data_IF_300329059651
#
_entry.id   IF_300329059651
#
_cell.length_a   1.000
_cell.length_b   1.000
_cell.length_c   1.000
_cell.angle_alpha   90.00
_cell.angle_beta   90.00
_cell.angle_gamma   90.00
#
_symmetry.space_group_name_H-M   'P 1'
#
loop_
_entity.id
_entity.type
_entity.pdbx_description
1 polymer ?
#
# COMPACT_ATOMS: atom_id res chain seq x y z
N UNK A 1 10.67 16.11 -13.21
CA UNK A 1 11.59 15.69 -12.19
C UNK A 1 11.24 15.36 -10.87
N UNK A 2 11.49 16.97 -10.05
CA UNK A 2 11.08 17.21 -9.07
C UNK A 2 9.63 16.64 -8.69
N UNK A 3 8.43 17.31 -9.27
CA UNK A 3 7.16 16.80 -9.21
C UNK A 3 6.71 15.01 -8.97
N UNK A 4 7.88 14.50 -9.71
CA UNK A 4 7.49 13.05 -9.42
C UNK A 4 8.11 12.12 -8.56
N UNK A 5 9.35 12.83 -8.20
CA UNK A 5 10.04 12.43 -6.80
C UNK A 5 9.05 12.68 -5.94
N UNK A 6 8.17 13.87 -5.71
CA UNK A 6 7.65 14.79 -4.37
C UNK A 6 6.32 13.38 -4.40
N UNK A 7 5.90 13.05 -5.83
CA UNK A 7 4.56 12.00 -5.57
C UNK A 7 5.18 10.90 -4.94
N UNK A 8 5.79 10.37 -5.00
CA UNK A 8 6.35 8.95 -5.01
C UNK A 8 6.65 9.10 -3.30
N UNK A 9 7.42 10.02 -2.91
CA UNK A 9 7.76 10.26 -1.53
C UNK A 9 6.21 10.86 -0.64
N UNK A 10 5.37 11.32 -0.78
CA UNK A 10 3.82 11.43 -0.58
C UNK A 10 3.51 9.53 -0.49
N UNK A 11 3.44 9.08 -1.66
CA UNK A 11 2.75 7.44 -1.82
C UNK A 11 3.40 6.90 -0.19
N UNK A 12 4.47 6.86 -0.38
CA UNK A 12 5.25 6.10 1.03
C UNK A 12 5.18 6.92 2.32
N UNK A 13 4.86 8.13 2.23
CA UNK A 13 3.68 8.74 3.60
C UNK A 13 2.61 8.09 4.21
N UNK A 14 1.55 8.64 2.74
CA UNK A 14 0.58 8.38 3.09
C UNK A 14 0.19 6.25 3.50
N UNK A 15 0.93 5.58 2.75
CA UNK A 15 1.18 4.17 3.26
C UNK A 15 1.52 4.22 4.91
N UNK A 16 2.12 4.95 4.87
CA UNK A 16 2.91 4.67 6.35
C UNK A 16 2.07 5.29 7.42
N UNK A 17 0.92 6.54 7.50
CA UNK A 17 0.37 7.06 7.98
C UNK A 17 -0.87 6.23 8.30
N UNK A 18 -1.46 5.57 7.27
CA UNK A 18 -2.30 4.44 7.62
C UNK A 18 -2.10 3.29 7.92
N UNK A 19 -1.26 3.23 8.02
CA UNK A 19 0.01 1.77 8.63
C UNK A 19 -0.10 2.15 10.17
N UNK A 20 0.76 3.36 10.70
CA UNK A 20 0.62 3.89 11.84
C UNK A 20 -0.89 3.88 12.60
N UNK A 21 -2.05 4.61 11.80
CA UNK A 21 -2.91 4.73 12.51
C UNK A 21 -3.78 3.09 12.74
N UNK A 22 -3.56 2.76 12.10
CA UNK A 22 -3.93 1.23 12.18
C UNK A 22 -3.51 0.43 13.01
N UNK A 23 -2.23 0.39 13.42
CA UNK A 23 -1.30 -0.07 14.60
C UNK A 23 -2.16 0.29 15.72
N UNK A 24 -2.01 1.64 15.92
CA UNK A 24 -2.84 2.70 16.97
C UNK A 24 -4.21 2.46 17.47
N UNK A 25 -4.58 1.53 16.70
CA UNK A 25 -6.49 1.18 16.60
C UNK A 25 -6.23 -0.16 16.88
N UNK A 26 -5.71 -1.26 17.12
CA UNK A 26 -5.33 -2.35 17.70
C UNK A 26 -5.75 -2.41 19.03
N UNK A 27 -6.39 -3.30 19.61
CA UNK A 27 -7.23 -3.75 21.06
C UNK A 27 -5.96 -3.85 22.10
N UNK A 28 -6.29 -3.56 22.87
CA UNK A 28 -5.46 -3.69 24.16
C UNK A 28 -5.38 -5.00 25.22
N UNK A 29 -7.16 -5.28 24.56
CA UNK A 29 -7.37 -6.78 25.45
C UNK A 29 -6.49 -8.01 25.38
N UNK A 30 -5.75 -8.16 26.78
CA UNK A 30 -5.26 -9.81 26.20
C UNK A 30 -5.56 -11.05 25.65
N UNK A 31 -7.22 -10.88 25.67
CA UNK A 31 -8.25 -11.85 24.80
C UNK A 31 -7.60 -12.12 23.54
N UNK A 32 -7.22 -10.72 22.69
CA UNK A 32 -7.17 -10.16 21.39
C UNK A 32 -5.85 -10.40 20.95
N UNK A 33 -4.72 -10.82 21.66
CA UNK A 33 -3.19 -10.19 21.57
C UNK A 33 -3.16 -10.74 20.40
N UNK A 34 -3.15 -12.28 20.51
CA UNK A 34 -2.22 -12.99 19.13
C UNK A 34 -3.05 -12.58 18.13
N UNK A 35 -4.12 -12.42 18.06
CA UNK A 35 -5.31 -11.74 16.76
C UNK A 35 -4.21 -10.89 15.70
N UNK A 36 -4.46 -9.63 16.95
CA UNK A 36 -3.84 -8.09 16.91
C UNK A 36 -2.55 -8.26 16.32
N UNK A 37 -1.11 -9.01 16.83
CA UNK A 37 -0.25 -9.42 16.59
C UNK A 37 -0.04 -10.07 15.11
N UNK A 38 -0.86 -11.10 14.82
CA UNK A 38 -1.26 -11.52 13.11
C UNK A 38 -1.53 -10.57 12.37
N UNK A 39 -2.61 -9.97 12.94
CA UNK A 39 -2.98 -8.35 11.79
C UNK A 39 -1.79 -7.60 11.71
N UNK A 40 -1.11 -6.76 12.65
CA UNK A 40 -0.36 -6.27 12.53
C UNK A 40 0.72 -7.02 11.95
N UNK A 41 1.06 -7.79 11.53
CA UNK A 41 2.17 -8.60 10.56
C UNK A 41 1.64 -8.76 9.52
N UNK A 42 0.33 -9.17 9.37
CA UNK A 42 -0.19 -9.04 7.80
C UNK A 42 -0.38 -8.13 7.39
N UNK A 43 -0.80 -6.79 8.12
CA UNK A 43 -0.99 -5.47 7.44
C UNK A 43 0.67 -4.44 7.33
N UNK A 44 1.93 -4.98 7.89
CA UNK A 44 3.08 -4.45 7.58
C UNK A 44 3.47 -5.03 6.05
N UNK A 45 3.37 -6.43 5.82
CA UNK A 45 3.31 -7.64 4.92
C UNK A 45 3.07 -6.78 3.43
N UNK A 46 1.09 -6.58 3.47
CA UNK A 46 0.36 -5.93 2.61
C UNK A 46 1.38 -4.66 2.16
N UNK A 47 1.06 -3.92 3.04
CA UNK A 47 2.34 -2.35 3.02
C UNK A 47 3.70 -2.41 2.42
N UNK A 48 4.66 -3.38 2.56
CA UNK A 48 5.49 -3.57 1.90
C UNK A 48 5.45 -4.17 0.90
N UNK A 49 4.42 -4.88 0.16
CA UNK A 49 3.84 -5.63 -0.75
C UNK A 49 3.20 -4.37 -1.78
N UNK A 50 2.31 -3.55 -1.46
CA UNK A 50 1.93 -2.77 -1.98
C UNK A 50 3.12 -1.45 -2.31
N UNK A 51 4.02 -0.95 -1.71
CA UNK A 51 5.19 -0.38 -1.92
C UNK A 51 5.77 -0.77 -2.83
N UNK A 52 6.21 -2.05 -2.83
CA UNK A 52 6.78 -2.90 -3.97
C UNK A 52 5.81 -2.82 -5.28
N UNK A 53 5.06 -2.77 -5.25
CA UNK A 53 4.23 -2.86 -6.31
C UNK A 53 4.10 -1.21 -7.16
N UNK A 54 3.68 -0.29 -6.17
CA UNK A 54 4.20 0.76 -6.64
C UNK A 54 5.24 1.37 -7.42
N UNK A 55 6.07 0.49 -6.63
CA UNK A 55 8.06 1.22 -7.19
C UNK A 55 7.85 0.68 -8.39
N UNK A 56 7.67 -0.46 -8.58
CA UNK A 56 7.98 -1.65 -9.95
C UNK A 56 6.77 -0.90 -11.13
N UNK A 57 5.49 -0.16 -10.85
CA UNK A 57 5.13 0.08 -11.96
C UNK A 57 5.68 1.71 -12.29
N UNK A 58 6.04 2.62 -11.50
CA UNK A 58 6.58 4.04 -11.88
C UNK A 58 8.39 3.85 -11.79
N UNK A 59 9.02 3.19 -11.73
CA UNK A 59 10.35 3.40 -11.46
C UNK A 59 10.79 2.25 -12.90
N UNK A 60 11.78 2.75 -13.78
CA UNK A 60 12.47 1.85 -14.47
C UNK A 60 13.38 1.40 -13.69
N UNK A 61 13.77 -0.34 -13.45
CA UNK A 61 14.45 -0.39 -12.10
C UNK A 61 15.13 -1.77 -13.15
N UNK A 62 16.38 -1.40 -13.16
CA UNK A 62 17.15 -2.41 -13.86
C UNK A 62 16.97 -3.94 -13.04
N UNK A 63 16.53 -3.78 -11.91
CA UNK A 63 16.23 -5.12 -11.19
C UNK A 63 15.26 -4.95 -10.52
N UNK A 64 13.83 -5.55 -10.91
CA UNK A 64 12.34 -5.36 -10.06
C UNK A 64 12.44 -5.95 -8.89
N UNK A 65 13.87 -6.44 -8.52
CA UNK A 65 14.19 -7.32 -7.21
C UNK A 65 13.74 -7.07 -5.77
N UNK A 66 12.82 -6.25 -5.57
CA UNK A 66 13.07 -5.45 -4.40
C UNK A 66 11.98 -6.41 -3.16
N UNK A 67 13.25 -6.16 -1.84
CA UNK A 67 13.00 -6.82 -0.92
C UNK A 67 11.36 -6.67 -0.43
N UNK A 68 10.45 -8.03 -0.27
CA UNK A 68 8.91 -7.55 0.40
C UNK A 68 9.04 -8.36 1.82
N UNK A 69 8.88 -7.53 2.70
CA UNK A 69 8.74 -8.45 3.97
C UNK A 69 7.78 -9.53 4.50
N UNK A 70 8.12 -10.59 4.83
CA UNK A 70 8.18 -12.04 4.80
C UNK A 70 6.82 -12.70 3.82
N UNK A 71 7.43 -12.11 2.67
CA UNK A 71 6.91 -12.38 1.00
C UNK A 71 6.38 -14.32 1.24
N UNK A 72 7.44 -15.13 1.98
CA UNK A 72 6.79 -16.41 2.06
C UNK A 72 6.11 -16.68 2.89
N UNK A 73 5.31 -16.04 4.03
CA UNK A 73 3.90 -16.43 4.82
C UNK A 73 2.71 -16.03 3.95
N UNK A 74 3.01 -15.48 2.86
CA UNK A 74 1.84 -15.33 1.74
C UNK A 74 1.77 -16.59 1.19
N UNK A 75 0.32 -16.54 0.83
CA UNK A 75 -0.45 -18.00 0.15
C UNK A 75 0.47 -17.82 -1.70
N UNK A 76 0.77 -18.89 -1.97
CA UNK A 76 1.11 -19.15 -3.62
C UNK A 76 0.50 -18.41 -4.05
N UNK A 77 -1.07 -18.94 -4.15
CA UNK A 77 -1.86 -18.62 -5.38
C UNK A 77 -2.12 -17.03 -5.14
N UNK A 78 -1.86 -16.66 -4.09
CA UNK A 78 -2.75 -15.28 -4.23
C UNK A 78 -0.99 -14.30 -5.08
N UNK A 79 -0.07 -14.94 -4.63
CA UNK A 79 1.27 -14.51 -5.01
C UNK A 79 0.79 -14.87 -6.67
N UNK A 80 0.93 -15.62 -6.81
CA UNK A 80 0.88 -16.17 -8.54
C UNK A 80 -0.40 -15.39 -9.02
N UNK A 81 -1.81 -15.09 -8.40
CA UNK A 81 -2.70 -14.39 -8.69
C UNK A 81 -2.24 -12.64 -8.75
N UNK A 82 -1.39 -12.40 -8.14
CA UNK A 82 -0.95 -11.21 -8.11
C UNK A 82 0.26 -10.80 -9.57
N UNK A 83 1.10 -11.90 -9.76
CA UNK A 83 2.51 -11.61 -10.69
C UNK A 83 1.59 -11.80 -11.83
N UNK A 84 -0.09 -12.25 -12.50
CA UNK A 84 -0.62 -12.20 -13.83
C UNK A 84 -1.57 -11.43 -13.72
N UNK A 85 -1.64 -10.30 -12.52
CA UNK A 85 -2.00 -9.13 -12.38
C UNK A 85 -1.49 -7.78 -13.29
N UNK A 86 -2.32 -7.27 -14.00
CA UNK A 86 -2.12 -5.82 -15.00
C UNK A 86 -2.27 -4.57 -13.53
N UNK A 87 -3.53 -5.03 -12.54
CA UNK A 87 -3.63 -3.84 -11.92
C UNK A 87 -2.89 -4.51 -10.54
N UNK A 88 -1.44 -4.65 -9.89
CA UNK A 88 -1.21 -5.08 -9.06
C UNK A 88 -1.60 -4.28 -7.66
N UNK A 89 -1.54 -2.87 -7.97
CA UNK A 89 -1.29 -1.75 -6.35
C UNK A 89 -2.97 -1.64 -5.72
N UNK A 90 -3.91 -1.75 -7.14
CA UNK A 90 -5.50 -2.28 -6.68
C UNK A 90 -5.43 -3.40 -6.03
N UNK A 91 -4.87 -4.79 -6.71
CA UNK A 91 -5.47 -6.08 -5.80
C UNK A 91 -4.62 -6.04 -4.14
N UNK A 92 -3.97 -5.45 -4.62
CA UNK A 92 -3.07 -5.20 -3.03
C UNK A 92 -3.93 -4.66 -2.24
N UNK A 93 -4.52 -3.15 -2.50
CA UNK A 93 -4.72 -2.01 -1.80
C UNK A 93 -6.77 -3.00 -1.58
N UNK A 94 -7.39 -3.53 -2.06
CA UNK A 94 -7.98 -4.38 -1.85
C UNK A 94 -8.25 -5.37 -0.68
N UNK A 95 -6.54 -6.21 -1.16
CA UNK A 95 -6.96 -6.81 -0.09
C UNK A 95 -6.47 -6.11 1.65
N UNK A 96 -5.78 -5.28 1.92
CA UNK A 96 -5.61 -4.43 2.70
C UNK A 96 -6.65 -3.99 3.49
N UNK A 97 -7.76 -3.16 2.71
CA UNK A 97 -8.87 -2.95 2.62
C UNK A 97 -9.90 -3.86 3.44
N UNK A 98 -9.62 -4.95 3.34
CA UNK A 98 -10.79 -6.78 2.94
C UNK A 98 -9.93 -7.22 4.81
N UNK A 99 -8.72 -7.20 4.92
CA UNK A 99 -7.89 -7.72 6.31
C UNK A 99 -8.21 -6.03 7.26
N UNK A 100 -8.73 -4.89 6.81
CA UNK A 100 -9.47 -4.04 7.47
C UNK A 100 -10.66 -3.90 8.29
N UNK A 101 -11.37 -4.36 7.26
CA UNK A 101 -13.09 -4.27 7.90
C UNK A 101 -13.30 -5.96 8.23
N UNK A 102 -12.26 -6.88 7.90
CA UNK A 102 -12.55 -8.02 9.11
C UNK A 102 -12.08 -7.95 9.99
N UNK A 103 -11.37 -7.25 10.42
CA UNK A 103 -10.28 -6.92 11.80
C UNK A 103 -11.19 -6.19 12.36
N UNK A 104 -12.24 -4.72 11.97
CA UNK A 104 -12.70 -4.14 12.90
C UNK A 104 -14.38 -5.30 12.96
N UNK A 105 -14.29 -5.63 12.16
CA UNK A 105 -15.95 -6.72 12.57
C UNK A 105 -15.64 -7.73 13.24
N UNK A 106 -14.22 -7.91 13.90
CA UNK A 106 -13.90 -9.17 15.22
C UNK A 106 -13.37 -8.34 16.11
N UNK A 107 -13.41 -7.29 16.13
CA UNK A 107 -12.66 -6.45 17.63
C UNK A 107 -11.43 -6.51 17.33
N UNK A 108 -10.46 -6.84 16.60
CA UNK A 108 -9.26 -6.70 16.61
C UNK A 108 -8.43 -5.09 16.33
N UNK A 109 -9.62 -4.15 15.66
CA UNK A 109 -9.26 -2.63 16.05
C UNK A 109 -10.80 -2.43 16.77
N UNK A 110 -10.33 -1.60 17.51
CA UNK A 110 -10.63 -1.50 18.93
C UNK A 110 -10.96 0.21 19.06
N UNK A 111 -11.88 0.54 17.23
CA UNK A 111 -11.92 2.03 17.35
C UNK A 111 -13.36 2.17 16.88
N UNK A 112 -14.33 3.19 16.65
CA UNK A 112 -15.62 3.65 16.39
C UNK A 112 -15.30 3.98 14.51
N UNK A 113 -16.68 3.34 14.01
CA UNK A 113 -16.24 3.42 12.44
C UNK A 113 -15.64 4.63 11.85
N UNK A 114 -15.81 5.92 12.31
CA UNK A 114 -15.89 7.23 11.77
C UNK A 114 -14.45 7.60 11.58
N UNK A 115 -13.57 6.67 12.59
CA UNK A 115 -12.15 7.01 12.75
C UNK A 115 -11.05 6.05 11.55
N UNK A 116 -12.16 4.72 11.73
CA UNK A 116 -11.13 3.93 10.57
C UNK A 116 -11.42 4.41 9.08
N UNK A 117 -11.95 5.86 8.66
CA UNK A 117 -12.48 6.05 7.47
C UNK A 117 -10.97 7.30 6.96
N UNK A 118 -10.24 7.14 8.02
CA UNK A 118 -9.32 8.00 8.05
C UNK A 118 -8.05 7.23 7.17
N UNK A 119 -7.27 6.16 7.72
CA UNK A 119 -6.23 5.40 7.01
C UNK A 119 -6.63 4.76 5.74
N UNK A 120 -8.31 4.43 5.57
CA UNK A 120 -8.98 4.05 4.06
C UNK A 120 -8.57 5.03 3.07
N UNK A 121 -8.69 6.62 3.39
CA UNK A 121 -8.31 7.64 2.85
C UNK A 121 -7.22 8.09 2.63
N UNK A 122 -6.16 8.14 3.35
CA UNK A 122 -4.36 7.93 3.79
C UNK A 122 -4.21 6.94 2.54
N UNK A 123 -4.57 5.86 2.69
CA UNK A 123 -3.89 4.61 1.57
C UNK A 123 -4.82 5.09 -0.01
N UNK A 124 -6.07 5.72 -0.05
CA UNK A 124 -6.90 6.15 -0.89
C UNK A 124 -5.74 7.19 -1.51
N UNK A 125 -5.16 8.17 -0.99
CA UNK A 125 -4.93 8.97 -0.98
C UNK A 125 -3.09 8.99 -1.67
N UNK A 126 -2.68 8.23 -1.38
CA UNK A 126 -1.70 7.44 -1.35
C UNK A 126 -1.96 6.75 -3.14
N UNK A 127 -2.67 5.84 -3.73
CA UNK A 127 -3.06 5.42 -4.78
C UNK A 127 -3.15 6.73 -5.76
N UNK A 128 -3.72 7.88 -5.54
CA UNK A 128 -4.00 9.23 -6.46
C UNK A 128 -2.66 9.70 -6.66
N UNK A 129 -1.51 9.60 -5.51
CA UNK A 129 -0.13 10.43 -5.50
C UNK A 129 0.13 9.31 -6.73
N UNK A 130 0.49 8.03 -6.82
CA UNK A 130 0.77 6.82 -7.44
C UNK A 130 0.66 7.17 -9.19
N UNK A 131 -0.42 7.08 -9.57
CA UNK A 131 -1.84 7.46 -10.55
C UNK A 131 -0.92 8.62 -11.30
N UNK A 132 -0.33 9.69 -10.33
CA UNK A 132 0.05 11.18 -11.16
C UNK A 132 1.53 11.03 -11.05
N UNK A 133 2.38 10.13 -10.31
CA UNK A 133 3.41 10.03 -10.44
C UNK A 133 3.65 8.85 -11.84
N UNK A 134 3.05 7.64 -12.05
CA UNK A 134 2.69 7.41 -13.41
C UNK A 134 2.60 8.07 -14.95
N UNK A 135 1.44 9.17 -14.68
CA UNK A 135 1.14 9.82 -15.42
C UNK A 135 2.62 10.94 -16.20
N UNK A 136 3.70 11.22 -15.05
CA UNK A 136 4.86 12.16 -15.57
C UNK A 136 5.72 11.07 -15.81
N UNK A 137 5.61 9.31 -15.98
CA UNK A 137 6.52 9.05 -16.89
C UNK A 137 5.73 8.71 -18.38
N UNK A 138 4.33 8.71 -18.21
CA UNK A 138 3.90 8.29 -20.06
C UNK A 138 3.87 9.88 -20.83
N UNK A 139 3.58 10.84 -19.90
CA UNK A 139 3.51 11.89 -20.64
C UNK A 139 4.78 13.06 -20.64
N UNK A 140 5.85 12.48 -21.90
CA UNK A 140 7.21 12.83 -22.15
C UNK A 140 6.48 14.69 -22.22
N UNK A 141 7.76 15.23 -21.57
CA UNK A 141 7.92 16.74 -22.29
C UNK A 141 7.65 17.05 -23.62
N UNK A 142 6.92 17.71 -24.26
CA UNK A 142 6.60 18.05 -25.80
C UNK A 142 8.01 18.25 -26.62
N UNK A 143 8.37 16.98 -27.56
CA UNK A 143 9.85 17.03 -28.25
C UNK A 143 9.87 18.56 -29.10
N UNK A 144 9.09 18.87 -29.87
CA UNK A 144 9.19 20.16 -30.07
C UNK A 144 10.03 21.99 -29.29
N UNK A 145 9.82 21.42 -27.98
CA UNK A 145 10.18 22.28 -27.15
C UNK A 145 11.61 22.12 -26.71
N UNK A 146 11.74 20.69 -26.32
CA UNK A 146 13.28 20.11 -26.27
C UNK A 146 14.38 20.52 -26.86
N UNK A 147 13.98 20.46 -28.38
CA UNK A 147 15.28 20.52 -29.08
C UNK A 147 15.31 22.36 -29.55
N UNK A 148 14.59 23.12 -28.47
CA UNK A 148 15.31 24.84 -28.54
C UNK A 148 16.39 24.92 -27.89
#
# INVERSE_FOLDING_TARGET
FWEGATQIREVRQECFNAVNSLMAFCSNSEEYAERVHDFQLKLIRLASLLHCSALQEVCELDNDQLEILELEKMSKDRLHFLQMSKDRCEVVMSWIQRLIFDAHRSQILDVAPPLITRPLTELSTGMIRLNNADKLQEIPFPFPYAQL
#
